data_IF_193539432699
#
_entry.id   IF_193539432699
#
_cell.length_a   1.000
_cell.length_b   1.000
_cell.length_c   1.000
_cell.angle_alpha   90.00
_cell.angle_beta   90.00
_cell.angle_gamma   90.00
#
_symmetry.space_group_name_H-M   'P 1'
#
loop_
_entity.id
_entity.type
_entity.pdbx_description
1 polymer ?
#
# COMPACT_ATOMS: atom_id res chain seq x y z
N UNK A 1 14.86 -1.97 -6.78
CA UNK A 1 14.24 -0.52 -6.64
C UNK A 1 16.09 0.71 -6.74
N UNK A 2 17.51 0.06 -6.45
CA UNK A 2 18.34 0.16 -6.36
C UNK A 2 19.12 0.76 -8.25
N UNK A 3 18.70 -0.64 -8.46
CA UNK A 3 19.03 -0.96 -10.26
C UNK A 3 18.11 -0.05 -11.39
N UNK A 4 17.16 0.18 -10.65
CA UNK A 4 15.92 1.01 -11.67
C UNK A 4 16.74 2.74 -11.66
N UNK A 5 16.79 2.70 -10.22
CA UNK A 5 17.25 4.30 -10.25
C UNK A 5 18.55 4.44 -10.70
N UNK A 6 20.02 3.43 -10.60
CA UNK A 6 21.23 3.28 -11.54
C UNK A 6 21.14 3.20 -12.74
N UNK A 7 19.82 2.56 -13.69
CA UNK A 7 19.81 2.90 -14.99
C UNK A 7 19.57 3.75 -15.54
N UNK A 8 18.65 4.86 -14.97
CA UNK A 8 18.09 6.04 -14.91
C UNK A 8 18.75 6.93 -14.87
N UNK A 9 19.99 6.95 -13.65
CA UNK A 9 20.90 8.03 -13.87
C UNK A 9 22.04 7.84 -15.06
N UNK A 10 22.37 6.35 -15.09
CA UNK A 10 23.09 6.09 -16.41
C UNK A 10 22.85 6.65 -17.79
N UNK A 11 21.35 7.07 -17.87
CA UNK A 11 20.55 7.38 -19.28
C UNK A 11 20.64 8.89 -18.95
N UNK A 12 20.44 9.63 -17.98
CA UNK A 12 21.32 11.13 -18.01
C UNK A 12 22.48 11.30 -17.97
N UNK A 13 23.24 10.51 -18.09
CA UNK A 13 24.64 11.01 -18.09
C UNK A 13 25.18 10.52 -19.80
N UNK A 14 24.18 10.37 -20.45
CA UNK A 14 24.43 10.07 -21.98
C UNK A 14 23.60 10.79 -22.62
N UNK A 15 24.47 12.11 -22.90
CA UNK A 15 23.53 13.21 -23.58
C UNK A 15 23.38 12.77 -25.11
N UNK A 16 24.26 11.50 -25.43
CA UNK A 16 23.29 10.80 -26.85
C UNK A 16 22.19 10.10 -27.05
N UNK A 17 21.76 9.37 -26.08
CA UNK A 17 20.89 8.81 -25.81
C UNK A 17 19.23 9.60 -25.53
N UNK A 18 20.07 11.02 -25.11
CA UNK A 18 19.04 11.87 -24.66
C UNK A 18 18.12 12.79 -25.88
N UNK A 19 19.45 12.99 -27.00
CA UNK A 19 19.13 13.66 -28.27
C UNK A 19 18.21 13.00 -28.83
N UNK A 20 18.01 11.44 -29.47
CA UNK A 20 17.58 10.71 -29.67
C UNK A 20 16.08 10.48 -29.35
N UNK A 21 15.81 10.53 -28.32
CA UNK A 21 14.18 10.87 -27.45
C UNK A 21 13.73 12.09 -27.69
N UNK A 22 14.32 12.80 -28.29
CA UNK A 22 13.09 13.87 -28.91
C UNK A 22 12.28 13.82 -30.65
N UNK A 23 11.35 12.90 -29.97
CA UNK A 23 10.39 12.36 -30.96
C UNK A 23 9.38 13.38 -31.92
N UNK A 24 9.69 14.61 -31.70
CA UNK A 24 8.83 15.71 -32.50
C UNK A 24 9.43 16.36 -33.38
N UNK A 25 11.02 16.87 -33.42
CA UNK A 25 11.68 16.30 -34.33
C UNK A 25 11.55 15.57 -35.30
N UNK A 26 12.10 14.38 -34.73
CA UNK A 26 12.09 13.52 -35.41
C UNK A 26 10.98 13.16 -36.48
N UNK A 27 9.98 13.22 -35.81
CA UNK A 27 8.69 13.18 -36.41
C UNK A 27 8.76 14.17 -37.64
N UNK A 28 8.82 15.49 -37.25
CA UNK A 28 8.75 16.30 -38.37
C UNK A 28 9.51 15.73 -39.23
N UNK A 29 10.75 15.40 -39.24
CA UNK A 29 11.52 15.14 -40.24
C UNK A 29 11.08 14.23 -41.32
N UNK A 30 10.46 12.93 -40.41
CA UNK A 30 9.81 11.88 -41.59
C UNK A 30 8.55 12.51 -42.26
N UNK A 31 8.00 13.39 -41.74
CA UNK A 31 6.76 13.66 -42.04
C UNK A 31 7.14 14.62 -43.79
N UNK A 32 8.01 15.65 -43.56
CA UNK A 32 8.50 16.32 -44.24
C UNK A 32 9.40 15.63 -45.75
N UNK A 33 10.19 14.13 -45.21
CA UNK A 33 10.53 13.31 -46.15
C UNK A 33 9.34 12.80 -46.77
N UNK A 34 8.32 11.97 -45.73
CA UNK A 34 7.10 12.52 -46.96
C UNK A 34 6.36 12.60 -47.70
N UNK A 35 6.30 14.00 -47.52
CA UNK A 35 6.00 14.72 -48.27
C UNK A 35 6.72 15.57 -49.85
N UNK A 36 8.34 15.52 -49.31
CA UNK A 36 9.20 15.80 -49.60
C UNK A 36 9.79 15.08 -51.07
N UNK A 37 9.31 14.05 -51.40
CA UNK A 37 9.39 13.11 -52.41
C UNK A 37 8.54 12.93 -53.36
N UNK A 38 7.56 13.40 -53.48
CA UNK A 38 6.39 14.24 -54.76
C UNK A 38 6.33 15.15 -55.45
N UNK A 39 7.30 15.84 -55.74
CA UNK A 39 7.81 17.37 -56.13
C UNK A 39 8.26 17.38 -57.15
N UNK A 40 8.41 16.55 -57.88
CA UNK A 40 8.62 15.97 -59.34
C UNK A 40 8.02 15.82 -60.37
N UNK A 41 6.42 16.34 -60.89
CA UNK A 41 5.94 16.64 -62.14
C UNK A 41 4.45 17.13 -62.20
N UNK A 42 4.55 18.14 -62.77
CA UNK A 42 3.67 18.62 -63.37
C UNK A 42 2.46 19.11 -63.15
N UNK A 43 1.95 20.46 -63.15
CA UNK A 43 0.68 20.99 -63.81
C UNK A 43 -0.74 21.06 -63.21
N UNK A 44 -1.16 21.80 -62.56
CA UNK A 44 -2.63 22.48 -62.63
C UNK A 44 -3.65 22.94 -61.51
N UNK A 45 -4.21 23.82 -61.38
CA UNK A 45 -5.35 24.57 -61.38
C UNK A 45 -6.27 24.08 -59.84
N UNK A 46 -6.68 24.35 -59.09
CA UNK A 46 -7.96 25.13 -58.71
C UNK A 46 -8.55 24.06 -57.39
N UNK A 47 -8.86 24.93 -56.23
CA UNK A 47 -9.92 24.97 -55.10
C UNK A 47 -10.06 24.47 -54.07
N UNK A 48 -10.24 24.57 -53.13
CA UNK A 48 -10.51 23.47 -51.79
C UNK A 48 -9.92 23.58 -50.63
N UNK A 49 -10.73 24.95 -50.11
CA UNK A 49 -10.78 25.16 -48.23
C UNK A 49 -11.34 23.65 -47.54
N UNK A 50 -10.40 23.13 -46.63
CA UNK A 50 -10.70 22.47 -45.84
C UNK A 50 -9.65 22.74 -44.19
N UNK A 51 -10.30 23.39 -43.57
CA UNK A 51 -10.47 23.35 -42.11
C UNK A 51 -10.12 21.89 -41.09
N UNK A 52 -8.68 21.47 -40.44
CA UNK A 52 -9.11 20.78 -39.48
C UNK A 52 -8.09 20.52 -38.73
N UNK A 53 -8.39 21.86 -37.56
CA UNK A 53 -7.36 21.68 -36.85
C UNK A 53 -8.66 21.66 -35.59
N UNK A 54 -8.14 21.14 -34.30
CA UNK A 54 -8.50 20.81 -32.96
C UNK A 54 -7.54 20.75 -32.06
N UNK A 55 -6.97 21.67 -31.55
CA UNK A 55 -6.31 21.58 -30.59
C UNK A 55 -6.88 21.66 -28.98
N UNK A 56 -6.52 20.46 -28.30
CA UNK A 56 -8.03 20.38 -26.87
C UNK A 56 -6.30 21.04 -26.01
N UNK A 57 -6.73 22.52 -26.15
CA UNK A 57 -5.55 23.15 -24.79
C UNK A 57 -6.50 23.23 -23.27
N UNK A 58 -6.02 22.38 -22.17
CA UNK A 58 -7.05 23.19 -20.74
C UNK A 58 -6.05 24.85 -20.76
N UNK A 59 -7.10 25.51 -20.58
CA UNK A 59 -6.82 26.56 -19.52
C UNK A 59 -6.23 27.76 -20.01
N UNK A 60 -6.28 28.89 -20.31
CA UNK A 60 -7.26 30.03 -20.07
C UNK A 60 -5.98 31.06 -19.09
N UNK A 61 -5.92 32.29 -20.02
CA UNK A 61 -5.80 33.59 -18.93
C UNK A 61 -4.97 34.93 -19.94
N UNK A 62 -5.94 36.43 -19.94
CA UNK A 62 -5.86 36.86 -21.04
C UNK A 62 -5.02 37.53 -21.68
N UNK A 63 -5.04 38.16 -22.71
CA UNK A 63 -4.74 39.27 -23.31
C UNK A 63 -4.06 40.72 -23.35
N UNK A 64 -3.08 41.66 -23.61
CA UNK A 64 -3.19 42.37 -24.04
C UNK A 64 -1.87 42.84 -24.60
N UNK A 65 -2.27 43.71 -25.81
CA UNK A 65 -1.27 45.00 -26.67
C UNK A 65 0.13 44.21 -27.24
N UNK A 66 -0.48 44.60 -28.43
CA UNK A 66 0.67 45.53 -29.12
C UNK A 66 1.90 45.06 -30.81
N UNK A 67 1.09 45.53 -31.56
CA UNK A 67 1.56 45.40 -32.79
C UNK A 67 3.11 46.42 -32.58
N UNK A 68 4.14 45.81 -33.98
CA UNK A 68 4.96 46.88 -34.37
C UNK A 68 5.56 45.85 -35.61
N UNK A 69 4.86 46.30 -36.43
CA UNK A 69 5.96 46.13 -38.36
C UNK A 69 7.31 46.70 -38.32
N UNK A 70 8.00 45.48 -38.60
CA UNK A 70 9.47 45.93 -39.09
C UNK A 70 9.67 44.56 -40.32
N UNK A 71 9.91 45.52 -41.19
CA UNK A 71 10.13 45.02 -42.35
C UNK A 71 11.66 45.74 -42.86
N UNK A 72 12.28 44.78 -42.34
CA UNK A 72 13.70 45.14 -43.38
C UNK A 72 14.43 43.22 -43.75
N UNK A 73 14.24 43.47 -45.52
CA UNK A 73 15.14 43.02 -46.05
C UNK A 73 16.18 43.90 -46.33
N UNK A 74 17.43 42.48 -46.24
CA UNK A 74 18.72 42.49 -46.95
C UNK A 74 19.25 41.58 -46.57
N UNK A 75 20.40 41.15 -47.76
CA UNK A 75 20.76 40.23 -48.35
C UNK A 75 22.32 39.38 -47.47
N UNK A 76 21.95 38.06 -47.59
CA UNK A 76 23.49 37.06 -47.72
C UNK A 76 24.45 37.31 -46.89
N UNK A 77 24.90 36.43 -46.32
CA UNK A 77 25.67 35.63 -46.47
C UNK A 77 25.74 34.27 -45.78
N UNK A 78 26.63 33.01 -46.20
CA UNK A 78 26.94 31.83 -46.00
C UNK A 78 27.52 31.47 -44.41
N UNK A 79 26.45 30.60 -42.87
CA UNK A 79 27.01 30.06 -42.50
C UNK A 79 25.73 28.90 -41.79
N UNK A 80 25.61 28.04 -42.99
CA UNK A 80 25.43 26.73 -42.51
C UNK A 80 26.33 25.64 -42.04
N UNK A 81 26.03 25.85 -40.79
CA UNK A 81 26.30 24.80 -39.67
C UNK A 81 26.97 24.69 -38.30
N UNK A 82 26.77 25.96 -38.01
CA UNK A 82 26.50 26.03 -35.91
C UNK A 82 25.07 26.40 -35.79
N UNK A 83 24.03 26.30 -36.16
CA UNK A 83 22.69 26.47 -35.76
C UNK A 83 22.14 24.92 -35.25
N UNK A 84 22.41 23.63 -36.13
CA UNK A 84 21.89 22.58 -35.81
C UNK A 84 22.49 21.83 -34.65
N UNK A 85 23.83 22.66 -33.96
CA UNK A 85 24.75 22.39 -32.68
C UNK A 85 24.04 23.00 -31.50
N UNK A 86 23.97 24.35 -31.70
CA UNK A 86 22.52 25.22 -30.52
C UNK A 86 21.47 24.65 -30.27
N UNK A 87 20.61 24.01 -31.44
CA UNK A 87 19.06 23.83 -31.59
C UNK A 87 18.76 22.17 -31.04
N UNK A 88 20.08 21.38 -31.11
CA UNK A 88 20.65 19.99 -30.41
C UNK A 88 20.82 20.08 -29.00
N UNK A 89 21.31 21.26 -28.24
CA UNK A 89 21.88 20.94 -26.64
C UNK A 89 20.66 21.90 -26.39
N UNK A 90 19.81 23.03 -27.05
CA UNK A 90 18.62 23.42 -26.43
C UNK A 90 17.45 21.93 -25.95
N UNK A 91 17.43 21.11 -26.86
CA UNK A 91 16.49 19.79 -26.82
C UNK A 91 16.74 19.10 -25.61
N UNK A 92 17.81 18.98 -25.97
CA UNK A 92 18.98 17.73 -24.65
C UNK A 92 18.40 18.36 -23.30
N UNK A 93 18.30 20.05 -23.55
CA UNK A 93 18.78 20.94 -21.79
C UNK A 93 17.16 20.70 -21.27
N UNK A 94 16.12 20.95 -22.45
CA UNK A 94 14.66 20.60 -22.08
C UNK A 94 14.42 19.12 -21.81
N UNK A 95 14.76 18.39 -22.14
CA UNK A 95 14.51 16.82 -21.63
C UNK A 95 15.00 16.69 -20.15
N UNK A 96 16.83 16.79 -20.24
CA UNK A 96 17.25 16.69 -18.77
C UNK A 96 16.43 17.80 -17.77
N UNK A 97 15.58 18.85 -17.80
CA UNK A 97 14.71 19.45 -17.16
C UNK A 97 13.75 18.68 -16.86
N UNK A 98 13.23 18.04 -17.61
CA UNK A 98 11.75 17.30 -17.61
C UNK A 98 12.13 15.80 -16.75
N UNK A 99 13.16 15.09 -17.06
CA UNK A 99 13.87 13.70 -16.38
C UNK A 99 14.00 14.29 -14.81
N UNK A 100 14.90 15.16 -14.56
CA UNK A 100 15.47 15.37 -13.39
C UNK A 100 13.83 16.11 -12.99
N UNK A 101 13.11 16.57 -12.87
CA UNK A 101 11.50 16.80 -12.47
C UNK A 101 11.04 15.68 -12.30
N UNK A 102 11.05 14.72 -13.22
CA UNK A 102 10.45 13.21 -12.92
C UNK A 102 11.19 12.27 -11.65
N UNK A 103 12.17 12.43 -11.63
CA UNK A 103 13.07 11.64 -10.96
C UNK A 103 13.10 12.20 -9.67
N UNK A 104 12.68 13.45 -9.43
CA UNK A 104 12.66 13.90 -8.03
C UNK A 104 11.09 13.24 -7.27
N UNK A 105 9.66 13.65 -8.66
CA UNK A 105 8.69 12.88 -8.26
C UNK A 105 8.67 11.73 -7.84
N UNK A 106 9.51 10.85 -8.71
CA UNK A 106 9.47 9.38 -8.47
C UNK A 106 10.29 9.08 -7.31
N UNK A 107 11.16 9.67 -6.74
CA UNK A 107 11.81 9.60 -5.67
C UNK A 107 11.19 10.00 -3.83
N UNK A 108 10.34 10.57 -4.07
CA UNK A 108 9.22 11.56 -3.68
C UNK A 108 8.14 10.44 -3.42
N UNK A 109 8.00 9.42 -4.18
CA UNK A 109 7.23 8.55 -4.35
C UNK A 109 7.79 7.30 -3.82
N UNK A 110 8.92 6.65 -4.08
CA UNK A 110 9.45 5.72 -3.24
C UNK A 110 9.17 6.29 -1.79
N UNK A 111 9.90 7.24 -1.61
CA UNK A 111 9.99 7.76 0.01
C UNK A 111 8.71 7.51 0.84
N UNK A 112 7.50 7.84 0.00
CA UNK A 112 6.10 7.96 0.68
C UNK A 112 6.00 6.46 0.37
N UNK A 113 6.14 5.54 -0.39
CA UNK A 113 5.83 4.25 -0.45
C UNK A 113 6.39 3.39 0.79
N UNK A 114 7.77 3.79 1.35
CA UNK A 114 8.43 3.00 1.93
C UNK A 114 7.93 3.33 3.31
N UNK A 115 7.49 4.82 3.21
CA UNK A 115 6.87 5.18 4.96
C UNK A 115 5.69 4.67 4.82
N UNK A 116 4.54 4.66 3.94
CA UNK A 116 3.27 3.46 4.21
C UNK A 116 3.96 1.90 3.91
N UNK A 117 4.82 1.51 3.85
CA UNK A 117 5.60 0.13 3.79
C UNK A 117 5.30 0.02 5.38
N UNK A 118 6.02 1.03 6.09
CA UNK A 118 6.63 0.88 7.84
C UNK A 118 5.17 0.83 8.35
N UNK A 119 4.17 2.21 8.22
CA UNK A 119 3.20 2.12 8.72
C UNK A 119 2.08 0.60 8.62
N UNK A 120 2.20 0.12 7.23
CA UNK A 120 1.43 -1.24 7.46
C UNK A 120 2.19 -2.21 8.41
N UNK A 121 2.98 -2.12 8.07
CA UNK A 121 4.46 -3.30 8.86
C UNK A 121 3.55 -3.27 10.86
N UNK A 122 3.83 -1.27 11.06
CA UNK A 122 3.55 -1.20 12.11
C UNK A 122 1.93 -1.90 13.02
N UNK A 123 1.10 -2.07 11.82
CA UNK A 123 -0.32 -2.05 11.74
C UNK A 123 -0.43 -3.85 12.09
N UNK A 124 0.41 -4.22 11.20
CA UNK A 124 0.43 -5.72 11.06
C UNK A 124 0.74 -6.61 12.56
N UNK A 125 2.21 -5.65 13.33
CA UNK A 125 2.30 -5.86 14.39
C UNK A 125 1.42 -5.58 15.42
N UNK A 126 0.68 -4.69 15.56
CA UNK A 126 -0.20 -3.99 16.16
C UNK A 126 -1.40 -5.15 16.23
N UNK A 127 -1.54 -5.64 15.08
CA UNK A 127 -2.97 -6.69 14.92
C UNK A 127 -2.51 -7.90 15.48
N UNK A 128 -1.37 -8.23 15.15
CA UNK A 128 -1.00 -9.47 16.48
C UNK A 128 -0.51 -9.29 17.40
N UNK A 129 -0.27 -8.28 18.50
CA UNK A 129 0.06 -7.90 19.67
C UNK A 129 -1.75 -8.25 19.98
N UNK A 130 -2.41 -7.36 19.49
CA UNK A 130 -3.93 -7.36 20.01
C UNK A 130 -4.58 -8.86 19.61
N UNK A 131 -4.66 -9.55 18.82
CA UNK A 131 -4.89 -11.06 18.09
C UNK A 131 -4.23 -11.82 19.45
N UNK A 132 -3.07 -12.09 19.88
CA UNK A 132 -2.32 -12.31 21.08
C UNK A 132 -2.86 -12.47 22.23
N UNK A 133 -3.22 -11.00 22.50
CA UNK A 133 -4.26 -10.82 23.84
C UNK A 133 -5.42 -11.30 23.58
N UNK A 134 -6.32 -11.30 22.33
CA UNK A 134 -7.40 -11.84 22.76
C UNK A 134 -7.47 -13.45 22.77
N UNK A 135 -6.23 -14.05 22.41
CA UNK A 135 -6.05 -15.48 22.57
C UNK A 135 -6.04 -15.82 23.92
N UNK A 136 -4.90 -15.12 24.60
CA UNK A 136 -4.84 -15.37 25.78
C UNK A 136 -6.07 -14.69 26.98
N UNK A 137 -6.98 -14.04 26.40
CA UNK A 137 -7.99 -13.90 27.40
C UNK A 137 -8.66 -15.25 26.83
N UNK A 138 -8.78 -15.95 25.59
CA UNK A 138 -9.63 -17.12 25.50
C UNK A 138 -9.24 -18.36 26.20
N UNK A 139 -8.25 -18.34 25.87
CA UNK A 139 -7.54 -19.83 26.72
C UNK A 139 -7.58 -19.48 28.39
N UNK A 140 -7.12 -18.27 29.12
CA UNK A 140 -7.93 -18.27 30.37
C UNK A 140 -9.36 -18.21 30.84
N UNK A 141 -10.21 -17.99 29.80
CA UNK A 141 -11.57 -18.08 29.99
C UNK A 141 -12.15 -19.54 29.88
N UNK A 142 -11.42 -20.33 28.84
CA UNK A 142 -11.30 -22.02 28.81
C UNK A 142 -10.96 -22.75 30.15
N UNK A 143 -9.61 -22.59 30.63
CA UNK A 143 -9.08 -22.73 31.47
C UNK A 143 -10.11 -22.68 32.77
N UNK A 144 -10.94 -21.44 32.98
CA UNK A 144 -11.57 -21.03 34.32
C UNK A 144 -12.90 -21.75 34.29
N UNK A 145 -13.59 -22.17 33.00
CA UNK A 145 -15.00 -23.24 32.71
C UNK A 145 -14.22 -24.71 32.86
N UNK A 146 -13.49 -25.01 32.24
CA UNK A 146 -12.75 -26.00 32.47
C UNK A 146 -12.75 -26.80 34.06
N UNK A 147 -12.08 -25.62 34.90
CA UNK A 147 -11.90 -26.20 36.34
C UNK A 147 -13.24 -25.78 36.48
N UNK A 148 -14.33 -25.49 36.41
CA UNK A 148 -15.60 -24.98 36.87
C UNK A 148 -16.64 -26.61 36.72
N UNK A 149 -16.28 -26.78 35.61
CA UNK A 149 -16.99 -27.94 35.07
C UNK A 149 -16.63 -29.34 35.56
N UNK A 150 -14.72 -29.50 35.96
CA UNK A 150 -14.73 -30.25 37.23
C UNK A 150 -14.75 -30.47 38.30
N UNK A 151 -15.18 -29.06 38.57
CA UNK A 151 -15.51 -29.21 40.18
C UNK A 151 -17.40 -29.44 40.04
N UNK A 152 -18.20 -29.44 39.15
CA UNK A 152 -19.43 -30.02 39.10
C UNK A 152 -19.42 -31.16 39.12
N UNK A 153 -18.44 -31.67 38.10
CA UNK A 153 -18.28 -33.76 37.81
C UNK A 153 -17.95 -34.51 39.41
N UNK A 154 -17.64 -33.62 39.96
CA UNK A 154 -16.94 -33.95 41.75
C UNK A 154 -18.46 -33.85 42.32
N UNK A 155 -19.22 -33.32 42.24
CA UNK A 155 -20.20 -33.14 42.89
C UNK A 155 -21.35 -33.87 41.97
N UNK A 156 -21.02 -34.04 40.18
CA UNK A 156 -22.43 -35.06 39.88
C UNK A 156 -21.57 -36.75 40.25
N UNK A 157 -20.71 -37.29 40.33
CA UNK A 157 -20.16 -38.50 41.11
C UNK A 157 -20.52 -38.98 42.26
N UNK A 158 -20.82 -37.95 43.49
CA UNK A 158 -22.05 -37.78 44.43
C UNK A 158 -23.09 -38.16 44.44
N UNK A 159 -23.52 -36.85 43.41
CA UNK A 159 -24.88 -37.12 42.91
C UNK A 159 -25.40 -38.73 42.59
N UNK A 160 -24.78 -39.27 41.63
CA UNK A 160 -24.79 -40.48 40.90
C UNK A 160 -24.72 -41.63 41.89
N UNK A 161 -23.33 -42.01 43.05
CA UNK A 161 -23.95 -42.91 43.77
C UNK A 161 -24.97 -42.83 44.87
N UNK A 162 -25.19 -41.84 44.71
CA UNK A 162 -26.66 -41.80 45.61
C UNK A 162 -28.16 -42.02 44.71
N UNK A 163 -28.25 -41.85 44.00
CA UNK A 163 -29.00 -41.91 42.63
C UNK A 163 -28.89 -43.16 42.33
N UNK A 164 -28.04 -43.99 42.79
CA UNK A 164 -28.54 -45.67 42.24
C UNK A 164 -29.43 -46.44 43.11
N UNK A 165 -29.62 -47.27 42.06
CA UNK A 165 -31.30 -47.93 42.45
C UNK A 165 -30.49 -49.25 43.63
N UNK A 166 -29.31 -49.15 43.97
CA UNK A 166 -29.20 -50.79 44.42
C UNK A 166 -28.86 -50.41 46.44
N UNK A 167 -29.68 -50.90 47.29
CA UNK A 167 -28.96 -50.82 48.75
C UNK A 167 -28.30 -50.61 49.26
N UNK A 168 -27.28 -49.70 49.56
CA UNK A 168 -26.12 -49.51 49.83
C UNK A 168 -25.94 -49.78 51.31
N UNK A 169 -25.30 -50.07 52.47
CA UNK A 169 -25.58 -49.95 53.88
C UNK A 169 -25.56 -48.43 54.28
N UNK A 170 -24.78 -47.93 53.64
CA UNK A 170 -24.91 -46.21 54.03
C UNK A 170 -26.34 -45.65 54.12
N UNK A 171 -27.29 -45.98 53.52
CA UNK A 171 -28.51 -45.59 53.68
C UNK A 171 -29.36 -45.57 54.86
N UNK A 172 -28.68 -47.20 55.36
CA UNK A 172 -29.46 -47.48 56.69
C UNK A 172 -29.83 -46.37 57.65
N UNK A 173 -28.69 -45.54 58.05
CA UNK A 173 -28.22 -44.45 59.44
C UNK A 173 -28.41 -43.48 58.04
N UNK A 174 -30.06 -42.48 59.41
CA UNK A 174 -30.34 -41.54 58.71
C UNK A 174 -29.62 -40.09 58.65
N UNK A 175 -28.47 -40.14 59.50
CA UNK A 175 -27.64 -39.30 59.41
C UNK A 175 -26.80 -39.08 58.27
N UNK A 176 -25.95 -40.20 57.86
CA UNK A 176 -24.80 -40.49 56.98
C UNK A 176 -24.98 -39.36 55.13
N UNK A 177 -26.12 -39.59 54.80
CA UNK A 177 -26.53 -38.51 53.71
C UNK A 177 -26.13 -37.14 53.86
N UNK A 178 -26.72 -36.47 55.25
CA UNK A 178 -26.32 -35.44 55.87
C UNK A 178 -24.77 -35.32 55.77
N UNK A 179 -24.34 -35.87 56.19
CA UNK A 179 -22.78 -35.76 56.36
C UNK A 179 -22.15 -35.81 55.41
N UNK A 180 -22.10 -36.79 54.52
CA UNK A 180 -21.65 -36.75 53.08
C UNK A 180 -21.75 -35.47 52.13
N UNK A 181 -22.96 -35.15 52.26
CA UNK A 181 -23.63 -33.69 51.20
C UNK A 181 -22.56 -32.44 52.15
N UNK A 182 -22.64 -32.29 53.47
CA UNK A 182 -22.03 -31.31 54.61
C UNK A 182 -20.49 -31.54 53.85
N UNK A 183 -19.36 -33.19 53.87
CA UNK A 183 -18.62 -32.98 53.60
C UNK A 183 -18.41 -32.55 52.14
N UNK A 184 -18.90 -32.86 51.26
CA UNK A 184 -18.39 -32.88 49.95
C UNK A 184 -18.65 -31.27 49.27
N UNK A 185 -19.82 -30.78 49.93
CA UNK A 185 -20.16 -29.12 49.59
C UNK A 185 -18.76 -28.47 50.38
N UNK A 186 -18.53 -28.62 51.35
CA UNK A 186 -16.99 -28.26 52.13
C UNK A 186 -16.47 -28.32 50.99
N UNK A 187 -15.70 -29.96 50.99
CA UNK A 187 -14.73 -30.02 49.87
C UNK A 187 -14.64 -29.37 48.67
N UNK A 188 -15.51 -29.18 47.95
CA UNK A 188 -15.83 -28.83 46.49
C UNK A 188 -15.90 -26.80 46.78
N UNK A 189 -16.26 -26.35 48.02
CA UNK A 189 -16.27 -25.35 47.88
C UNK A 189 -14.64 -24.42 48.32
N UNK A 190 -13.87 -25.58 49.20
CA UNK A 190 -12.34 -25.13 49.44
C UNK A 190 -12.11 -25.56 48.32
N UNK A 191 -12.06 -26.51 47.29
CA UNK A 191 -11.32 -26.17 46.27
C UNK A 191 -11.69 -25.30 45.13
N UNK A 192 -12.92 -24.93 45.07
CA UNK A 192 -13.02 -23.72 44.58
C UNK A 192 -12.14 -22.38 44.36
N UNK A 193 -12.63 -22.22 46.13
CA UNK A 193 -11.89 -21.50 46.46
C UNK A 193 -10.29 -21.17 46.47
N UNK A 194 -9.60 -22.50 46.68
CA UNK A 194 -8.29 -23.04 46.37
C UNK A 194 -7.94 -22.50 45.05
N UNK A 195 -8.81 -22.83 43.95
CA UNK A 195 -8.87 -22.27 42.35
C UNK A 195 -8.72 -21.14 42.43
N UNK A 196 -9.80 -20.01 42.78
CA UNK A 196 -9.86 -18.63 42.26
C UNK A 196 -8.87 -18.15 43.23
N UNK A 197 -7.98 -18.48 44.31
CA UNK A 197 -6.91 -18.23 44.95
C UNK A 197 -5.58 -18.11 44.40
N UNK A 198 -5.66 -19.34 43.01
CA UNK A 198 -4.47 -19.91 42.75
C UNK A 198 -4.04 -18.97 41.17
N UNK A 199 -5.48 -18.58 40.78
CA UNK A 199 -5.57 -17.74 40.00
C UNK A 199 -5.40 -16.18 40.24
N UNK A 200 -5.83 -15.54 41.34
CA UNK A 200 -5.69 -14.70 41.68
C UNK A 200 -4.26 -14.11 41.75
N UNK A 201 -3.35 -15.38 42.29
CA UNK A 201 -2.19 -15.03 42.87
C UNK A 201 -1.14 -15.24 42.11
N UNK A 202 -1.09 -15.74 40.80
CA UNK A 202 -0.78 -16.72 39.64
C UNK A 202 -0.49 -15.17 38.47
N UNK A 203 -1.29 -14.30 39.05
CA UNK A 203 -1.22 -12.72 38.20
C UNK A 203 -1.36 -12.80 36.94
N UNK A 204 -2.21 -13.61 36.33
CA UNK A 204 -2.72 -13.70 34.84
C UNK A 204 -3.82 -12.57 35.03
N UNK A 205 -3.61 -11.33 35.33
CA UNK A 205 -4.31 -10.00 35.43
C UNK A 205 -3.48 -9.13 35.15
N UNK A 206 -3.62 -8.48 34.15
CA UNK A 206 -2.95 -7.50 33.93
C UNK A 206 -4.22 -6.27 34.63
N UNK A 207 -4.60 -5.61 35.73
CA UNK A 207 -5.88 -5.06 35.67
C UNK A 207 -5.36 -3.53 34.78
#
# INVERSE_FOLDING_TARGET
>A
MQKVRDEIEQLMDDDGDMAEMYLTEKKWKMESSFYGDQSVMGFRSNDGVLSLLAPVSPVSSPSDSRRLDKSTSIARSRHESARSSESSTESIEELEMLLEAYFVVIDSTLNKLTSLKEYIDDTEDFINIQLDNVRNQLIQFELLLTTATFVVAIFGVVAGIFGMNFPIPLFDDTGAFMWVLIITGVTGFAIFCAFVWFFKHRRLMPL
#
